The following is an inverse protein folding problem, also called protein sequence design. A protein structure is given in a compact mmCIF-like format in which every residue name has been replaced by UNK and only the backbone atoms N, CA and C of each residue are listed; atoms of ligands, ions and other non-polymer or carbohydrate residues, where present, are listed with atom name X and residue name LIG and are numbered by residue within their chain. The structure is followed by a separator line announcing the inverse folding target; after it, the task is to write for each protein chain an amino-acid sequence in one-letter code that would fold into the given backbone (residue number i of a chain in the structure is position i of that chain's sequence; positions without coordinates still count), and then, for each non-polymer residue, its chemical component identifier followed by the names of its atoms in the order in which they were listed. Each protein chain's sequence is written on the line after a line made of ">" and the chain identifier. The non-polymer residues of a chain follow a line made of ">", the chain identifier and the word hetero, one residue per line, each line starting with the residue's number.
data_IF_161157134901
#
_entry.id   IF_161157134901
#
_cell.length_a   1.000
_cell.length_b   1.000
_cell.length_c   1.000
_cell.angle_alpha   90.00
_cell.angle_beta   90.00
_cell.angle_gamma   90.00
#
_symmetry.space_group_name_H-M   'P 1'
#
loop_
_entity.id
_entity.type
_entity.pdbx_description
1 polymer ?
#
# COMPACT_ATOMS: atom_id res chain seq x y z
N UNK A 1 27.84 9.41 11.10
CA UNK A 1 26.22 8.95 10.66
C UNK A 1 26.04 7.86 10.60
N UNK A 2 25.04 7.61 11.25
CA UNK A 2 24.52 6.14 11.28
C UNK A 2 23.31 5.44 9.96
N UNK A 3 23.64 5.18 9.11
CA UNK A 3 22.73 4.93 8.19
C UNK A 3 21.15 4.74 8.72
N UNK A 4 19.91 4.82 8.08
CA UNK A 4 18.67 4.44 8.46
C UNK A 4 18.33 3.09 8.57
N UNK A 5 18.85 2.12 7.59
CA UNK A 5 18.52 0.67 7.73
C UNK A 5 19.17 0.15 9.03
N UNK A 6 20.45 0.70 9.44
CA UNK A 6 21.04 0.33 10.82
C UNK A 6 20.31 0.65 11.89
N UNK A 7 19.80 1.72 11.84
CA UNK A 7 18.93 2.56 12.81
C UNK A 7 18.01 2.04 13.65
N UNK A 8 16.87 1.30 12.04
CA UNK A 8 16.15 0.76 12.15
C UNK A 8 16.08 -0.69 12.64
N UNK A 9 17.35 -1.06 12.53
CA UNK A 9 18.05 -2.59 12.67
C UNK A 9 18.04 -3.00 14.44
N UNK A 10 18.78 -1.78 14.97
CA UNK A 10 19.20 -1.49 15.52
C UNK A 10 18.08 -1.39 17.12
N UNK A 11 17.07 -0.43 16.45
CA UNK A 11 15.75 -0.41 17.22
C UNK A 11 15.04 -1.75 17.37
N UNK A 12 15.08 -2.51 16.61
CA UNK A 12 14.24 -3.70 16.63
C UNK A 12 15.21 -4.86 17.32
N UNK A 13 16.40 -4.66 17.18
CA UNK A 13 17.32 -5.80 18.25
C UNK A 13 17.03 -5.65 19.94
N UNK A 14 16.43 -3.73 20.21
CA UNK A 14 17.18 -3.24 21.70
C UNK A 14 15.13 -3.95 22.19
N UNK A 15 14.29 -3.82 21.04
CA UNK A 15 13.35 -4.12 21.29
C UNK A 15 12.61 -5.68 21.51
N UNK A 16 13.50 -6.33 20.86
CA UNK A 16 13.56 -7.79 21.08
C UNK A 16 14.48 -8.32 22.46
N UNK A 17 15.12 -7.42 22.40
CA UNK A 17 16.02 -7.74 23.83
C UNK A 17 15.13 -7.30 25.30
N UNK A 18 14.34 -6.59 25.28
CA UNK A 18 13.54 -5.83 26.14
C UNK A 18 12.56 -6.63 26.40
N UNK A 19 12.02 -7.39 25.00
CA UNK A 19 10.91 -8.24 25.44
C UNK A 19 11.66 -9.93 26.10
N UNK A 20 12.59 -10.09 25.74
CA UNK A 20 13.11 -10.91 26.42
C UNK A 20 13.40 -11.19 27.53
N UNK A 21 14.26 -9.80 28.20
CA UNK A 21 13.99 -9.88 29.66
C UNK A 21 13.40 -9.35 30.46
N UNK A 22 11.93 -9.15 30.13
CA UNK A 22 10.74 -8.59 30.88
C UNK A 22 9.61 -9.30 30.62
N UNK A 23 9.55 -9.94 29.29
CA UNK A 23 8.61 -10.48 29.26
C UNK A 23 8.55 -12.18 30.47
N UNK A 24 7.04 -12.06 31.11
CA UNK A 24 6.98 -13.25 32.04
C UNK A 24 6.40 -14.22 31.36
N UNK A 25 6.35 -14.43 29.91
CA UNK A 25 5.55 -15.67 28.98
C UNK A 25 4.84 -15.50 28.56
N UNK A 26 4.16 -14.22 28.65
CA UNK A 26 2.51 -13.37 28.36
C UNK A 26 2.52 -12.39 27.06
N UNK A 27 4.18 -12.27 26.75
CA UNK A 27 4.02 -11.52 25.39
C UNK A 27 4.52 -12.10 24.20
N UNK A 28 3.99 -12.15 23.02
CA UNK A 28 4.62 -13.45 21.90
C UNK A 28 5.54 -12.05 21.19
N UNK A 29 5.48 -11.13 20.99
CA UNK A 29 5.57 -9.83 20.02
C UNK A 29 5.63 -8.58 20.81
N UNK A 30 6.66 -7.67 20.76
CA UNK A 30 7.20 -6.00 20.89
C UNK A 30 6.03 -5.02 19.88
N UNK A 31 5.65 -5.71 19.03
CA UNK A 31 4.75 -4.87 18.07
C UNK A 31 5.61 -3.60 17.34
N UNK A 32 6.73 -3.88 17.99
CA UNK A 32 7.72 -3.09 16.94
C UNK A 32 7.98 -2.79 15.83
N UNK A 33 7.29 -3.37 14.91
CA UNK A 33 7.94 -3.56 13.35
C UNK A 33 8.10 -2.43 12.40
N UNK A 34 8.58 -2.55 11.53
CA UNK A 34 8.84 -1.62 10.41
C UNK A 34 7.62 -0.42 10.31
N UNK A 35 6.50 -1.23 10.00
CA UNK A 35 5.36 -0.32 9.85
C UNK A 35 5.18 0.96 11.16
N UNK A 36 5.51 0.38 12.25
CA UNK A 36 5.46 1.24 13.52
C UNK A 36 6.50 1.77 13.48
N UNK A 37 7.85 1.43 13.22
CA UNK A 37 8.78 2.45 13.33
C UNK A 37 8.61 3.63 12.32
N UNK A 38 8.38 3.44 10.90
CA UNK A 38 7.92 4.56 10.14
C UNK A 38 7.08 5.60 10.47
N UNK A 39 6.42 5.20 11.08
CA UNK A 39 5.56 5.76 12.07
C UNK A 39 5.74 7.07 12.73
N UNK A 40 6.61 6.26 13.68
CA UNK A 40 7.19 7.10 14.59
C UNK A 40 7.95 7.98 13.61
N UNK A 41 8.90 7.83 13.06
CA UNK A 41 9.73 8.64 12.67
C UNK A 41 8.70 9.67 11.60
N UNK A 42 7.89 9.79 10.68
CA UNK A 42 6.95 10.12 10.34
C UNK A 42 6.44 11.40 11.20
N UNK A 43 5.71 10.67 12.67
CA UNK A 43 5.01 11.69 13.48
C UNK A 43 6.08 12.60 13.90
N UNK A 44 7.25 12.55 13.87
CA UNK A 44 8.37 13.58 14.60
C UNK A 44 9.08 14.30 13.57
N UNK A 45 9.17 13.74 12.19
CA UNK A 45 9.61 14.20 10.96
C UNK A 45 9.16 14.20 9.83
N UNK A 46 7.72 14.48 9.68
CA UNK A 46 6.90 14.38 8.46
C UNK A 46 7.44 14.93 7.11
N UNK A 47 8.05 15.73 7.04
CA UNK A 47 8.82 16.75 5.83
C UNK A 47 9.94 15.48 5.68
N UNK A 48 10.39 14.41 6.02
CA UNK A 48 11.74 13.34 5.91
C UNK A 48 11.05 12.35 5.46
N UNK A 49 10.36 11.86 6.21
CA UNK A 49 9.80 10.04 6.39
C UNK A 49 8.53 9.77 5.97
N UNK A 50 8.38 8.42 5.41
CA UNK A 50 7.25 8.19 4.81
C UNK A 50 6.33 7.08 6.11
N UNK A 51 5.37 7.19 6.13
CA UNK A 51 4.58 6.03 6.80
C UNK A 51 4.86 4.59 5.82
N UNK A 52 5.40 3.35 6.35
CA UNK A 52 5.70 2.20 5.47
C UNK A 52 4.67 1.23 5.83
N UNK A 53 4.29 1.29 5.03
CA UNK A 53 2.68 -0.50 4.47
C UNK A 53 3.57 -1.38 3.38
N UNK A 54 3.82 -2.32 4.11
CA UNK A 54 4.16 -3.39 3.30
C UNK A 54 3.39 -4.01 2.13
N UNK A 55 2.28 -3.93 2.12
CA UNK A 55 1.24 -4.55 1.22
C UNK A 55 0.90 -3.39 0.90
N UNK A 56 0.87 -2.47 0.93
CA UNK A 56 0.51 -1.31 0.34
C UNK A 56 1.44 -1.22 -0.77
N UNK A 57 2.73 -0.73 -0.27
CA UNK A 57 4.03 -0.97 -0.76
C UNK A 57 3.88 -2.25 -2.64
N UNK A 58 3.97 -3.48 -1.71
CA UNK A 58 4.20 -4.61 -3.03
C UNK A 58 3.00 -4.06 -4.15
N UNK A 59 1.86 -3.75 -3.40
CA UNK A 59 0.52 -3.11 -4.50
C UNK A 59 0.89 -2.41 -5.69
N UNK A 60 1.42 -1.43 -4.84
CA UNK A 60 1.54 0.68 -5.82
C UNK A 60 2.95 -0.20 -6.63
N UNK A 61 3.81 -0.61 -5.91
CA UNK A 61 5.01 -1.09 -7.34
C UNK A 61 4.19 -2.18 -8.58
N UNK A 62 3.31 -2.87 -8.55
CA UNK A 62 2.86 -3.63 -9.12
C UNK A 62 2.06 -2.68 -10.10
N UNK A 63 1.33 -1.77 -10.06
CA UNK A 63 0.31 -0.75 -10.48
C UNK A 63 1.23 -0.52 -11.20
N UNK A 64 2.65 0.54 -10.78
CA UNK A 64 3.25 1.38 -11.11
C UNK A 64 3.97 0.91 -12.22
N UNK A 65 4.13 -0.95 -12.31
CA UNK A 65 4.79 -1.47 -12.71
C UNK A 65 6.56 -1.19 -12.95
N UNK A 66 6.86 -1.09 -11.69
CA UNK A 66 8.19 -0.31 -10.90
C UNK A 66 8.59 -1.92 -11.04
N UNK A 67 10.43 -1.64 -10.75
CA UNK A 67 11.24 -2.88 -10.89
C UNK A 67 12.06 -3.25 -9.29
N UNK A 68 10.89 -2.62 -8.48
CA UNK A 68 11.22 -2.74 -7.11
C UNK A 68 10.25 -4.07 -6.14
N UNK A 69 10.99 -5.06 -6.35
CA UNK A 69 10.53 -6.16 -6.28
C UNK A 69 10.18 -6.53 -4.65
N UNK A 70 8.93 -6.66 -3.68
CA UNK A 70 8.74 -7.43 -2.26
C UNK A 70 8.99 -8.36 -2.34
N UNK A 71 10.22 -8.84 -1.50
CA UNK A 71 10.01 -10.77 -0.96
C UNK A 71 9.33 -10.64 0.23
N UNK A 72 8.58 -11.59 0.39
CA UNK A 72 8.01 -11.69 1.55
C UNK A 72 8.50 -11.38 2.98
N UNK A 73 7.97 -10.77 3.51
CA UNK A 73 8.86 -10.16 4.78
C UNK A 73 9.40 -8.92 4.72
N UNK A 74 8.98 -7.65 5.75
CA UNK A 74 10.02 -6.54 5.56
C UNK A 74 11.15 -6.66 6.18
N UNK A 75 12.33 -6.08 5.60
CA UNK A 75 13.52 -5.80 6.13
C UNK A 75 14.24 -4.40 6.22
N UNK A 76 14.92 -3.86 6.35
CA UNK A 76 15.81 -2.47 6.55
C UNK A 76 15.62 -1.81 5.08
N UNK A 77 16.00 -2.81 4.39
CA UNK A 77 16.50 -2.45 2.92
C UNK A 77 14.96 -2.63 2.51
N UNK A 78 13.90 -3.12 2.82
CA UNK A 78 12.71 -3.30 1.73
C UNK A 78 12.17 -1.54 2.40
N UNK A 79 11.78 -0.93 3.48
CA UNK A 79 11.87 -0.01 3.50
C UNK A 79 12.56 1.57 3.10
N UNK A 80 13.77 1.08 2.83
CA UNK A 80 14.70 2.02 2.14
C UNK A 80 14.18 1.81 0.55
N UNK A 81 13.88 0.90 -0.12
CA UNK A 81 13.49 0.27 -1.60
C UNK A 81 12.18 1.52 -1.45
N UNK A 82 10.93 1.28 -0.50
CA UNK A 82 10.08 2.03 -0.76
C UNK A 82 9.80 3.48 -0.63
N UNK A 83 11.13 3.83 0.27
CA UNK A 83 11.39 5.28 -0.03
C UNK A 83 12.06 5.71 -1.01
N UNK A 84 12.38 4.86 -1.81
CA UNK A 84 13.26 5.33 -2.97
C UNK A 84 11.68 5.46 -4.16
N UNK A 85 11.31 4.69 -3.65
CA UNK A 85 9.83 4.69 -4.94
C UNK A 85 8.76 5.58 -4.40
N UNK A 86 8.34 6.18 -2.91
CA UNK A 86 8.31 7.54 -2.75
C UNK A 86 8.60 8.81 -2.82
N UNK A 87 10.22 8.52 -3.22
CA UNK A 87 10.93 9.87 -3.49
C UNK A 87 10.76 10.19 -5.00
N UNK A 88 10.28 9.49 -5.83
CA UNK A 88 10.23 9.47 -7.20
C UNK A 88 9.27 9.78 -7.35
N UNK A 89 7.85 9.43 -6.83
CA UNK A 89 6.14 9.69 -6.81
C UNK A 89 6.31 11.35 -6.59
N UNK A 90 7.03 11.41 -5.31
CA UNK A 90 7.04 12.77 -4.46
C UNK A 90 7.86 14.03 -5.66
N UNK A 91 9.06 13.34 -6.03
CA UNK A 91 9.63 14.71 -7.13
C UNK A 91 8.33 14.90 -8.21
N UNK A 92 7.55 13.93 -9.04
CA UNK A 92 6.78 13.72 -10.43
C UNK A 92 5.19 14.84 -9.30
N UNK A 93 5.02 14.65 -8.30
CA UNK A 93 4.07 15.62 -7.93
C UNK A 93 4.47 16.71 -7.24
N UNK A 94 5.84 16.98 -6.96
CA UNK A 94 6.17 18.48 -6.74
C UNK A 94 6.52 18.95 -8.22
N UNK A 95 6.23 18.24 -9.68
CA UNK A 95 6.49 19.11 -10.43
C UNK A 95 4.77 19.45 -11.27
N UNK A 96 3.80 19.00 -10.27
CA UNK A 96 2.28 19.72 -10.81
C UNK A 96 1.90 20.63 -10.33
N UNK A 97 1.81 21.43 -11.25
CA UNK A 97 1.44 22.72 -10.46
C UNK A 97 0.15 23.08 -10.56
N UNK A 98 -0.62 21.93 -10.83
CA UNK A 98 -2.62 22.21 -10.62
C UNK A 98 -2.74 21.41 -9.42
N UNK A 99 -1.66 20.66 -9.14
CA UNK A 99 -1.69 19.42 -7.43
C UNK A 99 -1.14 20.74 -6.30
N UNK A 100 -0.41 21.50 -6.30
CA UNK A 100 0.23 22.45 -5.64
C UNK A 100 -1.35 24.01 -5.55
N UNK A 101 -1.76 24.33 -6.48
CA UNK A 101 -3.03 25.41 -6.18
C UNK A 101 -3.90 24.68 -5.24
N UNK A 102 -4.15 23.58 -5.96
CA UNK A 102 -5.13 22.70 -5.30
C UNK A 102 -5.32 22.95 -3.70
N UNK A 103 -4.07 21.80 -3.15
CA UNK A 103 -3.57 22.03 -1.96
C UNK A 103 -3.46 23.08 -0.77
N UNK A 104 -2.81 24.15 -1.76
CA UNK A 104 -2.46 25.78 -1.20
C UNK A 104 -4.16 26.20 -1.02
N UNK A 105 -5.04 26.17 -1.88
CA UNK A 105 -6.57 26.73 -1.70
C UNK A 105 -7.23 25.82 -0.52
N UNK A 106 -6.59 24.43 -0.32
CA UNK A 106 -7.26 23.32 0.72
C UNK A 106 -6.59 24.22 2.30
N UNK A 107 -5.63 24.02 2.34
CA UNK A 107 -4.78 24.79 3.63
C UNK A 107 -5.66 25.97 4.00
N UNK A 108 -5.84 27.49 2.43
CA UNK A 108 -6.29 28.38 3.53
C UNK A 108 -7.39 28.13 4.13
N UNK A 109 -8.30 27.45 3.26
CA UNK A 109 -9.89 26.96 4.27
C UNK A 109 -9.80 26.14 5.70
N UNK A 110 -8.78 25.49 6.00
CA UNK A 110 -7.94 24.26 6.77
C UNK A 110 -7.08 25.27 7.64
N UNK A 111 -7.62 26.08 8.43
CA UNK A 111 -6.32 26.72 8.97
C UNK A 111 -5.20 26.21 10.14
N UNK A 112 -5.77 24.65 10.58
CA UNK A 112 -5.28 24.13 11.79
C UNK A 112 -4.44 22.97 10.67
N UNK A 113 -4.27 22.79 9.42
CA UNK A 113 -3.60 21.77 8.76
C UNK A 113 -2.10 21.99 8.30
N UNK A 114 -1.20 20.92 8.96
CA UNK A 114 -0.02 20.94 8.71
C UNK A 114 0.28 21.44 6.98
N UNK A 115 1.16 22.12 6.95
CA UNK A 115 1.22 22.58 5.08
C UNK A 115 1.50 21.76 4.07
N UNK A 116 2.24 20.56 4.54
CA UNK A 116 2.66 19.83 4.08
C UNK A 116 3.84 19.89 2.64
N UNK A 117 4.74 21.36 3.12
CA UNK A 117 5.51 21.82 1.71
C UNK A 117 6.04 21.29 0.85
N UNK A 118 6.29 20.00 1.41
CA UNK A 118 7.76 18.36 0.72
C UNK A 118 6.63 17.80 0.09
N UNK A 119 5.30 17.85 0.17
CA UNK A 119 4.52 16.58 -0.50
C UNK A 119 4.71 15.64 -0.17
N UNK A 120 5.05 15.08 1.36
CA UNK A 120 5.36 13.82 1.82
C UNK A 120 4.36 12.99 2.24
N UNK A 121 3.59 13.82 3.01
CA UNK A 121 1.91 13.09 3.32
C UNK A 121 1.33 13.25 2.17
N UNK A 122 1.36 14.06 1.43
CA UNK A 122 0.45 13.84 0.25
C UNK A 122 0.78 12.50 -0.79
N UNK A 123 1.94 12.36 -0.53
CA UNK A 123 2.81 11.37 -1.39
C UNK A 123 2.12 10.21 -0.85
N UNK A 124 2.24 9.87 0.36
CA UNK A 124 1.70 8.95 1.42
C UNK A 124 -0.44 8.58 0.90
N UNK A 125 -0.86 9.40 1.41
CA UNK A 125 -2.14 9.81 0.89
C UNK A 125 -2.38 9.66 -1.45
N UNK A 126 -1.47 9.75 -2.22
CA UNK A 126 -1.55 9.69 -2.99
C UNK A 126 -1.49 7.82 -3.30
N UNK A 127 -0.36 7.40 -2.77
CA UNK A 127 0.03 5.94 -3.07
C UNK A 127 -1.35 5.12 -2.41
N UNK A 128 -1.80 5.40 -1.25
CA UNK A 128 -3.05 5.00 -0.43
C UNK A 128 -4.66 4.84 -1.70
N UNK A 129 -4.69 6.56 -2.50
CA UNK A 129 -5.56 6.16 -3.29
C UNK A 129 -5.26 5.47 -4.59
N UNK A 130 -4.08 5.57 -4.64
CA UNK A 130 -3.90 4.25 -6.14
C UNK A 130 -4.26 2.80 -5.56
N UNK A 131 -3.73 2.52 -4.53
CA UNK A 131 -4.06 0.96 -3.97
C UNK A 131 -5.46 0.98 -3.77
N UNK A 132 -6.29 1.79 -3.36
CA UNK A 132 -7.90 1.66 -2.93
C UNK A 132 -8.73 1.80 -4.42
N UNK A 133 -8.58 2.59 -5.08
CA UNK A 133 -8.84 2.57 -6.47
C UNK A 133 -8.67 0.98 -7.33
N UNK A 134 -7.55 0.38 -7.31
CA UNK A 134 -7.31 -0.78 -7.71
C UNK A 134 -7.64 -1.62 -6.88
N UNK A 135 -7.98 -1.92 -5.73
CA UNK A 135 -8.76 -2.50 -5.04
C UNK A 135 -10.48 -2.48 -5.67
N UNK A 136 -10.96 -1.68 -5.87
CA UNK A 136 -12.52 -1.31 -6.16
C UNK A 136 -12.41 -1.82 -7.87
N UNK A 137 -11.84 -1.63 -8.21
CA UNK A 137 -11.71 -2.27 -9.72
C UNK A 137 -11.64 -3.04 -10.30
N UNK A 138 -10.85 -4.03 -9.66
CA UNK A 138 -10.56 -5.70 -9.40
C UNK A 138 -11.66 -6.36 -9.11
N UNK A 139 -12.35 -5.41 -7.55
CA UNK A 139 -14.12 -6.10 -7.29
C UNK A 139 -15.12 -6.51 -8.27
N UNK A 140 -14.91 -5.11 -8.86
CA UNK A 140 -15.92 -4.73 -9.97
C UNK A 140 -15.78 -6.05 -11.25
N UNK A 141 -14.97 -5.92 -11.34
CA UNK A 141 -14.37 -6.83 -12.89
C UNK A 141 -14.88 -8.35 -12.40
N UNK A 142 -14.58 -9.15 -10.80
CA UNK A 142 -14.17 -10.35 -10.58
C UNK A 142 -16.43 -10.59 -10.36
N UNK A 143 -16.66 -9.44 -9.64
CA UNK A 143 -18.58 -9.27 -9.63
C UNK A 143 -18.89 -9.75 -11.16
N UNK A 144 -18.78 -8.98 -12.38
CA UNK A 144 -18.81 -9.55 -13.12
C UNK A 144 -18.88 -10.74 -14.16
N UNK A 145 -17.75 -11.06 -13.89
CA UNK A 145 -17.40 -12.55 -14.31
C UNK A 145 -18.16 -13.27 -13.79
N UNK A 146 -18.06 -13.08 -12.43
CA UNK A 146 -19.40 -14.43 -12.20
C UNK A 146 -20.71 -14.24 -12.44
N UNK A 147 -21.47 -12.66 -12.43
CA UNK A 147 -22.55 -12.46 -12.69
C UNK A 147 -22.79 -13.35 -14.96
N UNK A 148 -21.37 -13.17 -15.79
CA UNK A 148 -21.73 -14.02 -16.91
C UNK A 148 -21.53 -15.36 -17.31
N UNK A 149 -20.62 -16.33 -15.78
CA UNK A 149 -20.87 -17.44 -15.74
C UNK A 149 -22.15 -17.78 -14.78
N UNK A 150 -22.71 -17.37 -14.53
CA UNK A 150 -24.41 -18.15 -14.18
C UNK A 150 -25.72 -17.65 -15.22
N UNK A 151 -25.01 -17.16 -16.44
CA UNK A 151 -25.87 -17.00 -17.38
C UNK A 151 -25.99 -17.94 -18.68
N UNK A 152 -24.48 -18.59 -18.74
CA UNK A 152 -24.78 -19.96 -19.19
C UNK A 152 -25.25 -20.85 -19.39
N UNK A 153 -26.15 -21.35 -19.50
CA UNK A 153 -26.63 -22.53 -19.17
C UNK A 153 -25.60 -23.89 -19.23
N UNK A 154 -25.11 -24.46 -18.39
CA UNK A 154 -24.56 -25.71 -18.32
C UNK A 154 -24.77 -26.47 -19.33
N UNK A 155 -23.43 -26.98 -20.51
CA UNK A 155 -24.20 -28.03 -21.59
C UNK A 155 -24.81 -29.19 -21.10
N UNK A 156 -24.65 -29.72 -19.97
CA UNK A 156 -25.17 -30.99 -19.58
C UNK A 156 -26.80 -30.81 -19.08
N UNK A 157 -27.41 -29.49 -19.46
CA UNK A 157 -28.52 -29.92 -19.07
C UNK A 157 -29.75 -30.79 -19.81
N UNK A 158 -30.57 -31.69 -19.58
CA UNK A 158 -31.40 -32.67 -20.31
C UNK A 158 -32.14 -31.89 -21.36
N UNK A 159 -32.61 -30.45 -21.30
CA UNK A 159 -33.13 -29.72 -22.51
C UNK A 159 -32.21 -29.73 -23.82
N UNK A 160 -30.75 -29.59 -23.56
CA UNK A 160 -29.97 -29.28 -24.76
C UNK A 160 -30.26 -30.74 -25.57
N UNK A 161 -30.44 -31.68 -25.49
CA UNK A 161 -30.23 -33.49 -25.97
C UNK A 161 -31.49 -33.12 -26.71
N UNK A 162 -32.75 -32.80 -26.30
CA UNK A 162 -33.76 -32.84 -26.44
C UNK A 162 -34.36 -32.06 -28.03
N UNK A 163 -33.31 -31.08 -27.80
CA UNK A 163 -33.32 -29.97 -29.38
C UNK A 163 -32.63 -30.44 -30.05
N UNK A 164 -31.89 -31.11 -29.88
CA UNK A 164 -30.72 -31.59 -31.49
C UNK A 164 -31.03 -33.19 -32.01
N UNK A 165 -32.37 -33.65 -31.10
CA UNK A 165 -33.12 -35.13 -31.79
C UNK A 165 -34.21 -34.35 -32.56
N UNK A 166 -34.57 -33.44 -32.77
CA UNK A 166 -35.42 -32.77 -33.15
C UNK A 166 -35.00 -31.56 -34.36
N UNK A 167 -34.15 -31.51 -34.36
CA UNK A 167 -33.14 -30.48 -35.76
C UNK A 167 -32.66 -31.93 -36.65
N UNK A 168 -32.96 -32.74 -36.59
CA UNK A 168 -32.12 -34.13 -37.14
C UNK A 168 -33.50 -35.31 -38.02
N UNK A 169 -34.84 -34.83 -37.95
CA UNK A 169 -35.61 -35.07 -38.57
C UNK A 169 -36.44 -34.28 -39.49
#
# INVERSE_FOLDING_TARGET
>A
HIPLSDRIYKFIKESDFILEKYNQSTWRNHFQDYRTISTYLWLRYPERYYIFKPREFSRVSQILNTSYTFKKGATPNTVLQAYELYNEIKWILQQDTELKAMLSDVLTRTPNCDPDFELTTTTVDFLYFLDKNNQKSQKKFQIAGKKQEKKHPSFNSPNFQTSLLVAKS
#
